data_IF_226825854908
#
_entry.id   IF_226825854908
#
_cell.length_a   1.000
_cell.length_b   1.000
_cell.length_c   1.000
_cell.angle_alpha   90.00
_cell.angle_beta   90.00
_cell.angle_gamma   90.00
#
_symmetry.space_group_name_H-M   'P 1'
#
loop_
_entity.id
_entity.type
_entity.pdbx_description
1 polymer ?
#
# COMPACT_ATOMS: atom_id res chain seq x y z
N UNK A 1 8.79 -1.88 27.56
CA UNK A 1 8.34 -1.76 26.22
C UNK A 1 6.92 -1.45 25.73
N UNK A 2 5.85 -1.70 26.39
CA UNK A 2 4.48 -1.36 26.73
C UNK A 2 4.34 0.03 26.19
N UNK A 3 4.95 0.82 27.08
CA UNK A 3 5.00 2.08 27.18
C UNK A 3 5.40 2.53 26.05
N UNK A 4 6.40 2.88 25.49
CA UNK A 4 7.48 3.02 24.53
C UNK A 4 6.24 2.60 22.78
N UNK A 5 6.04 1.71 23.04
CA UNK A 5 5.36 0.77 21.73
C UNK A 5 3.57 1.71 21.35
N UNK A 6 3.22 2.15 22.92
CA UNK A 6 1.92 2.49 23.05
C UNK A 6 2.25 4.61 22.45
N UNK A 7 3.41 4.73 23.45
CA UNK A 7 3.81 6.47 22.72
C UNK A 7 3.67 6.34 21.55
N UNK A 8 4.41 5.53 20.74
CA UNK A 8 4.51 5.35 19.17
C UNK A 8 3.49 5.22 18.36
N UNK A 9 3.04 4.70 19.01
CA UNK A 9 1.56 4.56 18.22
C UNK A 9 0.76 5.79 18.14
N UNK A 10 0.26 6.27 19.29
CA UNK A 10 -0.23 7.35 19.54
C UNK A 10 0.94 8.14 18.74
N UNK A 11 1.85 8.88 18.66
CA UNK A 11 2.72 9.45 17.77
C UNK A 11 2.60 9.38 16.37
N UNK A 12 1.98 8.36 15.82
CA UNK A 12 1.90 7.96 14.47
C UNK A 12 0.71 8.32 13.96
N UNK A 13 -0.39 8.33 15.10
CA UNK A 13 -2.00 8.58 14.82
C UNK A 13 -2.18 9.74 15.06
N UNK A 14 -1.29 10.77 15.57
CA UNK A 14 -1.31 12.31 15.84
C UNK A 14 -0.64 13.24 14.20
N UNK A 15 0.68 11.73 13.87
CA UNK A 15 0.75 12.28 12.64
C UNK A 15 -0.10 12.49 11.32
N UNK A 16 -0.75 11.22 11.62
CA UNK A 16 -1.78 10.87 10.54
C UNK A 16 -3.23 11.75 10.11
N UNK A 17 -3.83 12.16 11.57
CA UNK A 17 -4.59 12.73 11.93
C UNK A 17 -4.38 14.51 11.48
N UNK A 18 -2.77 14.89 11.67
CA UNK A 18 -2.59 16.48 10.92
C UNK A 18 -2.28 16.22 9.78
N UNK A 19 -1.67 15.21 8.90
CA UNK A 19 -1.58 14.70 7.77
C UNK A 19 -3.18 14.84 7.04
N UNK A 20 -4.09 14.17 7.21
CA UNK A 20 -5.11 14.09 6.76
C UNK A 20 -5.82 15.67 6.98
N UNK A 21 -5.78 16.41 7.94
CA UNK A 21 -6.36 17.91 7.89
C UNK A 21 -5.54 18.83 7.25
N UNK A 22 -4.40 18.95 6.97
CA UNK A 22 -3.76 19.47 6.32
C UNK A 22 -4.09 19.69 4.44
N UNK A 23 -3.73 18.08 4.15
CA UNK A 23 -4.09 17.65 3.11
C UNK A 23 -5.64 18.26 2.66
N UNK A 24 -6.57 17.90 3.76
CA UNK A 24 -8.30 18.17 3.36
C UNK A 24 -8.13 19.63 2.76
N UNK A 25 -7.59 20.37 3.85
CA UNK A 25 -7.90 22.16 3.84
C UNK A 25 -7.35 22.66 2.87
N UNK A 26 -6.41 21.85 2.36
CA UNK A 26 -5.63 22.23 0.52
C UNK A 26 -6.31 21.50 -0.11
N UNK A 27 -7.01 20.10 -0.42
CA UNK A 27 -7.52 19.53 -1.21
C UNK A 27 -9.34 20.16 -1.67
N UNK A 28 -10.04 20.46 -0.34
CA UNK A 28 -11.34 20.59 -0.63
C UNK A 28 -11.38 21.50 -1.54
N UNK A 29 -10.72 23.09 -1.14
CA UNK A 29 -11.08 24.18 -2.52
C UNK A 29 -11.16 23.68 -4.38
N UNK A 30 -10.64 22.68 -4.45
CA UNK A 30 -10.08 22.58 -5.49
C UNK A 30 -10.81 20.98 -6.15
N UNK A 31 -11.17 20.30 -5.27
CA UNK A 31 -12.26 19.09 -4.84
C UNK A 31 -13.43 19.11 -5.89
N UNK A 32 -13.57 18.83 -7.06
CA UNK A 32 -14.60 18.41 -7.86
C UNK A 32 -15.64 18.00 -7.13
N UNK A 33 -16.79 18.58 -7.21
CA UNK A 33 -18.01 17.80 -6.12
C UNK A 33 -18.69 16.57 -6.50
N UNK A 34 -18.52 16.38 -7.95
CA UNK A 34 -18.91 15.24 -8.95
C UNK A 34 -18.11 13.76 -8.69
N UNK A 35 -16.73 13.94 -8.03
CA UNK A 35 -16.09 12.88 -8.36
C UNK A 35 -16.07 11.97 -6.39
N UNK A 36 -16.07 10.96 -6.03
CA UNK A 36 -15.89 10.18 -5.16
C UNK A 36 -14.82 9.66 -4.83
N UNK A 37 -14.06 9.39 -4.04
CA UNK A 37 -13.31 8.81 -3.52
C UNK A 37 -13.02 6.98 -3.89
N UNK A 38 -14.69 6.84 -4.06
CA UNK A 38 -14.18 5.28 -4.94
C UNK A 38 -14.20 5.27 -6.59
N UNK A 39 -14.50 6.65 -6.81
CA UNK A 39 -13.81 6.73 -8.84
C UNK A 39 -12.33 6.42 -8.41
N UNK A 40 -12.02 7.25 -7.79
CA UNK A 40 -10.34 7.32 -7.87
C UNK A 40 -9.54 6.24 -7.36
N UNK A 41 -10.40 5.25 -6.50
CA UNK A 41 -9.77 3.90 -5.97
C UNK A 41 -9.77 2.84 -7.46
N UNK A 42 -11.02 3.37 -8.46
CA UNK A 42 -11.53 2.69 -9.78
C UNK A 42 -9.84 2.94 -10.37
N UNK A 43 -10.21 4.17 -10.76
CA UNK A 43 -8.84 4.63 -11.79
C UNK A 43 -7.40 4.38 -11.40
N UNK A 44 -7.42 3.90 -10.13
CA UNK A 44 -6.11 2.93 -9.41
C UNK A 44 -5.84 1.73 -9.99
N UNK A 45 -6.92 1.23 -9.55
CA UNK A 45 -6.78 -0.15 -10.45
C UNK A 45 -6.55 -0.23 -11.66
N UNK A 46 -7.38 0.74 -13.02
CA UNK A 46 -7.17 0.39 -14.20
C UNK A 46 -5.49 1.31 -14.50
N UNK A 47 -5.12 1.72 -13.86
CA UNK A 47 -3.67 2.28 -13.74
C UNK A 47 -2.81 0.93 -13.52
N UNK A 48 -3.24 0.15 -12.49
CA UNK A 48 -2.41 -1.16 -12.09
C UNK A 48 -2.04 -2.05 -13.28
N UNK A 49 -3.63 -2.04 -13.84
CA UNK A 49 -4.23 -3.26 -14.79
C UNK A 49 -3.20 -2.64 -16.06
N UNK A 50 -3.31 -1.11 -16.36
CA UNK A 50 -2.69 -0.51 -17.88
C UNK A 50 -1.01 -0.83 -17.45
N UNK A 51 -0.57 -1.01 -15.89
CA UNK A 51 0.84 -0.45 -15.86
C UNK A 51 1.82 -2.56 -16.26
N UNK A 52 0.27 -3.21 -15.99
CA UNK A 52 0.61 -4.50 -16.24
C UNK A 52 0.50 -4.98 -17.46
N UNK A 53 -0.03 -4.62 -18.36
CA UNK A 53 -0.34 -4.87 -19.66
C UNK A 53 0.88 -4.28 -20.13
N UNK A 54 1.29 -2.89 -20.02
CA UNK A 54 2.34 -2.07 -20.78
C UNK A 54 3.58 -3.26 -20.44
N UNK A 55 3.99 -3.68 -19.40
CA UNK A 55 5.19 -3.93 -18.86
C UNK A 55 5.14 -5.52 -19.26
N UNK A 56 4.32 -6.28 -19.69
CA UNK A 56 4.28 -7.70 -19.76
C UNK A 56 3.54 -8.18 -21.02
N UNK A 57 3.04 -7.40 -21.67
CA UNK A 57 2.47 -7.49 -22.99
C UNK A 57 3.13 -6.45 -24.04
N UNK A 58 3.49 -5.60 -23.69
CA UNK A 58 3.92 -4.57 -24.41
C UNK A 58 5.18 -4.39 -24.71
N UNK A 59 5.78 -4.98 -23.61
CA UNK A 59 7.11 -5.01 -22.98
C UNK A 59 8.00 -3.60 -23.14
N UNK A 60 7.17 -2.80 -22.72
CA UNK A 60 7.39 -0.82 -22.47
C UNK A 60 8.15 -0.89 -21.38
N UNK A 61 9.48 -0.89 -21.53
CA UNK A 61 10.24 -0.43 -20.13
C UNK A 61 10.57 0.83 -20.44
N UNK A 62 10.08 2.27 -20.77
CA UNK A 62 9.76 3.54 -20.56
C UNK A 62 9.43 4.03 -19.28
N UNK A 63 10.91 4.22 -18.34
CA UNK A 63 10.88 4.85 -17.09
C UNK A 63 10.46 5.53 -16.27
N UNK A 64 10.25 6.75 -17.79
CA UNK A 64 9.28 7.73 -17.05
C UNK A 64 7.65 7.97 -17.33
N UNK A 65 7.34 6.80 -17.83
CA UNK A 65 5.64 6.68 -18.13
C UNK A 65 5.87 5.29 -17.03
N UNK A 66 6.38 4.59 -16.50
CA UNK A 66 6.48 3.64 -15.53
C UNK A 66 6.00 4.38 -14.56
N UNK A 67 7.85 5.02 -13.43
CA UNK A 67 7.45 5.97 -12.85
C UNK A 67 6.58 7.40 -12.49
N UNK A 68 6.19 7.48 -13.98
CA UNK A 68 4.50 8.84 -13.39
C UNK A 68 3.56 7.53 -12.90
N UNK A 69 3.21 6.96 -13.76
CA UNK A 69 1.96 5.74 -13.25
C UNK A 69 2.00 5.15 -11.87
N UNK A 70 3.12 4.88 -11.55
CA UNK A 70 3.41 4.29 -10.27
C UNK A 70 2.96 5.89 -9.28
N UNK A 71 4.02 6.81 -9.52
CA UNK A 71 3.46 8.04 -8.44
C UNK A 71 2.25 8.08 -8.48
N UNK A 72 1.65 8.93 -10.11
CA UNK A 72 0.20 8.86 -9.49
C UNK A 72 -0.63 7.74 -9.15
N UNK A 73 -0.34 6.47 -8.70
CA UNK A 73 -1.22 5.30 -8.14
C UNK A 73 -0.94 5.70 -6.41
N UNK A 74 0.59 6.30 -5.96
CA UNK A 74 0.43 6.63 -4.72
C UNK A 74 -0.49 7.89 -4.48
N UNK A 75 -0.30 8.73 -5.25
CA UNK A 75 -0.61 9.96 -4.84
C UNK A 75 -2.21 9.89 -4.75
N UNK A 76 -2.88 9.19 -5.36
CA UNK A 76 -4.51 9.58 -5.75
C UNK A 76 -4.37 8.50 -4.10
N UNK A 77 -4.19 7.61 -3.87
CA UNK A 77 -4.22 6.81 -2.47
C UNK A 77 -4.22 7.94 -1.20
N UNK A 78 -3.25 8.73 -0.76
CA UNK A 78 -3.12 9.72 -0.04
C UNK A 78 -4.31 10.89 -0.58
N UNK A 79 -4.67 10.92 -1.48
CA UNK A 79 -5.97 12.13 -2.00
C UNK A 79 -7.38 11.56 -1.45
N UNK A 80 -7.04 10.23 -1.95
CA UNK A 80 -9.05 9.85 -1.92
C UNK A 80 -9.21 9.50 -0.28
N UNK A 81 -8.13 8.94 0.17
CA UNK A 81 -8.12 8.42 1.41
C UNK A 81 -8.67 9.93 2.26
N UNK A 82 -7.70 10.65 2.52
CA UNK A 82 -7.95 12.03 3.06
C UNK A 82 -9.47 12.28 2.84
N UNK A 83 -10.07 12.75 1.33
CA UNK A 83 -11.09 13.29 1.07
C UNK A 83 -12.63 12.39 1.68
N UNK A 84 -12.09 11.11 1.70
CA UNK A 84 -13.25 10.02 1.93
C UNK A 84 -13.62 10.53 3.67
N UNK A 85 -12.45 10.36 4.29
CA UNK A 85 -12.34 10.58 5.83
C UNK A 85 -12.95 12.34 6.41
N UNK A 86 -12.22 12.98 5.41
CA UNK A 86 -12.47 14.44 6.01
C UNK A 86 -14.04 15.30 5.19
N UNK A 87 -14.72 14.18 4.05
CA UNK A 87 -16.65 14.54 3.71
C UNK A 87 -17.28 13.26 4.85
N UNK A 88 -16.85 12.40 5.30
CA UNK A 88 -17.62 11.51 5.90
C UNK A 88 -17.89 10.40 4.62
N UNK A 89 -17.53 10.34 3.70
CA UNK A 89 -17.92 9.62 2.91
C UNK A 89 -16.96 8.15 2.85
N UNK A 90 -16.77 8.17 3.93
CA UNK A 90 -15.95 6.28 3.94
C UNK A 90 -17.15 5.11 3.77
N UNK A 91 -17.13 4.35 2.52
CA UNK A 91 -18.24 3.45 2.27
C UNK A 91 -17.58 2.19 2.68
N UNK A 92 -18.41 1.18 2.73
CA UNK A 92 -17.86 -0.12 3.13
C UNK A 92 -17.24 -1.07 1.87
N UNK A 93 -18.09 -0.63 0.46
CA UNK A 93 -17.43 -1.18 -0.67
C UNK A 93 -15.74 -0.36 -1.15
N UNK A 94 -15.66 0.98 -0.84
CA UNK A 94 -14.66 1.90 -1.21
C UNK A 94 -13.26 1.16 -0.03
N UNK A 95 -13.77 0.70 1.49
CA UNK A 95 -12.94 0.17 2.34
C UNK A 95 -12.30 -1.37 1.85
N UNK A 96 -12.83 -1.82 1.04
CA UNK A 96 -13.03 -3.51 0.85
C UNK A 96 -11.64 -3.01 -0.98
N UNK A 97 -12.11 -2.29 -1.56
CA UNK A 97 -11.20 -1.54 -3.21
C UNK A 97 -9.82 -1.61 -2.81
N UNK A 98 -10.03 -0.20 -1.85
CA UNK A 98 -8.83 0.42 -1.29
C UNK A 98 -7.26 -0.86 -1.57
N UNK A 99 -7.58 -2.06 -0.44
CA UNK A 99 -6.18 -2.72 -0.34
C UNK A 99 -5.99 -3.54 -1.13
N UNK A 100 -6.94 -3.61 -2.43
CA UNK A 100 -6.64 -4.26 -4.09
C UNK A 100 -6.44 -3.55 -4.60
N UNK A 101 -6.50 -2.18 -4.69
CA UNK A 101 -6.26 -1.55 -5.45
C UNK A 101 -4.55 -0.98 -5.33
N UNK A 102 -4.22 -0.97 -4.12
CA UNK A 102 -3.11 -0.22 -3.48
C UNK A 102 -1.89 -2.07 -3.98
N UNK A 103 -2.23 -3.14 -4.08
CA UNK A 103 -1.33 -4.00 -4.17
C UNK A 103 -1.28 -4.33 -5.49
N UNK A 104 -2.32 -3.62 -6.51
CA UNK A 104 -2.34 -4.37 -7.92
C UNK A 104 -0.77 -3.88 -8.29
N UNK A 105 -0.22 -2.39 -8.23
CA UNK A 105 0.68 -1.79 -8.80
C UNK A 105 1.90 -2.33 -7.63
N UNK A 106 2.15 -2.61 -6.86
CA UNK A 106 3.00 -2.78 -6.14
C UNK A 106 3.28 -4.25 -6.36
N UNK A 107 2.46 -5.38 -6.78
CA UNK A 107 2.63 -6.46 -7.36
C UNK A 107 3.36 -6.47 -8.89
N UNK A 108 2.49 -5.55 -9.24
CA UNK A 108 3.17 -5.47 -10.91
C UNK A 108 4.05 -4.94 -10.95
N UNK A 109 4.86 -4.18 -9.91
CA UNK A 109 6.34 -3.85 -10.03
C UNK A 109 7.20 -4.66 -9.40
N UNK A 110 6.67 -5.72 -8.17
CA UNK A 110 7.55 -6.71 -7.73
C UNK A 110 7.85 -8.16 -8.63
N UNK A 111 6.43 -8.45 -9.37
CA UNK A 111 6.94 -9.30 -10.59
C UNK A 111 7.82 -8.94 -11.40
N UNK A 112 7.52 -7.72 -11.86
CA UNK A 112 8.16 -7.62 -13.48
C UNK A 112 9.80 -7.77 -12.63
N UNK A 113 10.08 -6.87 -11.32
CA UNK A 113 11.44 -6.50 -10.92
C UNK A 113 12.28 -7.97 -10.65
N UNK A 114 11.59 -8.27 -9.45
CA UNK A 114 12.08 -9.67 -9.03
C UNK A 114 12.00 -10.76 -9.61
N UNK A 115 11.19 -10.89 -10.17
CA UNK A 115 10.40 -12.32 -11.45
C UNK A 115 12.08 -13.30 -12.36
N UNK A 116 12.91 -12.75 -12.31
CA UNK A 116 14.30 -13.43 -13.14
C UNK A 116 15.12 -13.79 -11.92
N UNK A 117 15.42 -12.83 -10.93
CA UNK A 117 16.61 -12.39 -10.11
C UNK A 117 16.07 -13.43 -8.59
N UNK A 118 15.07 -13.22 -7.67
CA UNK A 118 15.12 -13.01 -6.84
C UNK A 118 12.80 -14.15 -6.32
N UNK A 119 13.17 -15.15 -7.97
CA UNK A 119 11.46 -15.76 -7.25
C UNK A 119 11.46 -15.88 -6.04
N UNK A 120 12.13 -16.55 -5.03
CA UNK A 120 11.52 -17.23 -3.81
C UNK A 120 11.32 -15.53 -2.95
N UNK A 121 11.85 -15.26 -3.11
CA UNK A 121 11.58 -13.66 -2.19
C UNK A 121 10.28 -13.22 -2.77
N UNK A 122 10.23 -13.19 -4.33
CA UNK A 122 8.80 -12.79 -4.85
C UNK A 122 7.30 -13.66 -3.96
N UNK A 123 7.56 -15.18 -4.27
CA UNK A 123 6.91 -15.72 -3.97
C UNK A 123 6.09 -15.78 -2.72
N UNK A 124 7.42 -15.53 -1.50
CA UNK A 124 7.51 -15.25 -0.15
C UNK A 124 6.21 -13.98 -0.05
N UNK A 125 6.92 -13.15 -0.61
CA UNK A 125 5.93 -11.45 -0.26
C UNK A 125 4.77 -11.44 -0.73
N UNK A 126 4.27 -12.09 -1.91
CA UNK A 126 2.90 -12.55 -2.60
C UNK A 126 2.12 -13.58 -1.35
N UNK A 127 2.74 -14.15 -1.10
CA UNK A 127 1.89 -15.32 -0.34
C UNK A 127 1.21 -14.50 1.51
N UNK A 128 2.79 -14.14 2.10
CA UNK A 128 2.56 -13.54 2.75
C UNK A 128 1.31 -12.19 2.63
N UNK A 129 1.17 -11.53 1.69
CA UNK A 129 0.37 -10.41 1.62
C UNK A 129 -0.84 -10.89 0.83
N UNK A 130 -1.12 -11.68 0.52
CA UNK A 130 -2.08 -12.92 0.63
C UNK A 130 -2.84 -12.77 1.84
N UNK A 131 -2.06 -13.99 2.35
CA UNK A 131 -2.54 -13.99 3.80
C UNK A 131 -3.09 -12.68 4.91
N UNK A 132 -1.96 -11.52 4.99
CA UNK A 132 -2.06 -10.52 5.60
C UNK A 132 -4.10 -9.97 5.19
N UNK A 133 -3.85 -10.08 3.79
CA UNK A 133 -5.76 -10.04 3.29
C UNK A 133 -6.48 -10.44 3.77
N UNK A 134 -6.41 -11.97 3.54
CA UNK A 134 -7.37 -12.51 4.25
C UNK A 134 -7.69 -12.97 5.49
N UNK A 135 -6.58 -12.05 6.36
CA UNK A 135 -6.95 -12.30 8.02
C UNK A 135 -7.24 -11.32 8.32
N UNK A 136 -7.38 -10.14 7.32
CA UNK A 136 -7.82 -8.31 7.79
C UNK A 136 -9.38 -8.87 6.93
N UNK A 137 -9.91 -9.18 6.17
CA UNK A 137 -10.98 -9.88 5.47
C UNK A 137 -11.70 -10.67 6.52
N UNK A 138 -11.08 -11.84 7.18
CA UNK A 138 -11.58 -12.33 8.22
C UNK A 138 -12.04 -12.05 9.18
N UNK A 139 -11.39 -10.35 10.36
CA UNK A 139 -11.81 -9.92 11.11
C UNK A 139 -12.45 -9.24 11.29
N UNK A 140 -13.20 -8.63 9.87
CA UNK A 140 -14.21 -7.61 9.37
C UNK A 140 -15.59 -8.08 9.81
N UNK A 141 -15.25 -9.40 9.51
CA UNK A 141 -16.76 -10.32 9.26
C UNK A 141 -17.32 -10.77 10.75
N UNK A 142 -15.76 -10.82 11.69
CA UNK A 142 -16.31 -10.74 13.09
C UNK A 142 -16.85 -9.79 13.76
N UNK A 143 -16.99 -8.58 13.33
CA UNK A 143 -16.98 -7.14 13.74
C UNK A 143 -16.37 -7.10 14.78
N UNK A 144 -14.79 -7.33 14.24
CA UNK A 144 -13.91 -7.03 15.55
C UNK A 144 -13.00 -6.10 14.76
N UNK A 145 -13.23 -4.51 15.50
CA UNK A 145 -12.43 -3.20 14.82
C UNK A 145 -11.05 -3.67 15.04
N UNK A 146 -10.00 -4.18 13.98
CA UNK A 146 -8.62 -4.46 13.61
C UNK A 146 -8.01 -2.96 13.81
N UNK A 147 -7.59 -2.79 14.88
CA UNK A 147 -6.69 -1.20 14.93
C UNK A 147 -5.28 -1.75 14.23
N UNK A 148 -5.01 -0.07 14.28
CA UNK A 148 -3.86 -0.41 12.89
C UNK A 148 -2.54 -0.59 13.76
N UNK A 149 -2.24 -2.18 13.28
CA UNK A 149 -0.61 -2.09 14.05
C UNK A 149 0.35 -1.27 13.51
N UNK A 150 1.48 -1.13 14.23
CA UNK A 150 2.54 -0.43 14.09
C UNK A 150 3.61 -1.44 12.93
N UNK A 151 3.61 -3.03 12.94
CA UNK A 151 4.19 -4.07 12.21
C UNK A 151 3.56 -3.72 10.82
N UNK A 152 2.42 -3.59 10.62
CA UNK A 152 1.48 -3.06 9.12
C UNK A 152 2.00 -1.94 9.01
N UNK A 153 2.31 -0.80 9.65
CA UNK A 153 2.37 0.43 9.05
C UNK A 153 4.22 0.05 8.68
N UNK A 154 4.98 -0.24 9.65
CA UNK A 154 6.27 -0.15 9.19
C UNK A 154 6.75 -0.89 8.21
N UNK A 155 6.04 -2.18 7.70
CA UNK A 155 6.48 -3.14 6.57
C UNK A 155 5.88 -2.64 5.05
N UNK A 156 4.21 -1.45 5.40
CA UNK A 156 4.21 -0.74 3.85
C UNK A 156 5.03 0.16 3.37
N UNK A 157 5.60 0.92 4.69
CA UNK A 157 6.57 2.02 4.62
C UNK A 157 7.93 1.38 3.81
N UNK A 158 8.45 0.28 4.32
CA UNK A 158 9.68 -0.37 3.79
C UNK A 158 9.63 -0.97 2.08
N UNK A 159 8.28 -1.61 1.82
CA UNK A 159 7.78 -1.87 1.04
C UNK A 159 7.73 -0.58 -0.63
N UNK A 160 7.03 0.43 0.24
CA UNK A 160 6.66 1.62 -0.71
C UNK A 160 8.18 2.27 -1.03
N UNK A 161 9.09 2.22 0.04
CA UNK A 161 10.47 2.87 -0.55
C UNK A 161 11.36 1.94 -1.02
N UNK A 162 11.36 0.80 -1.10
CA UNK A 162 12.25 -0.28 -1.60
C UNK A 162 11.47 0.00 -3.14
N UNK A 163 9.61 -0.29 -3.61
CA UNK A 163 9.52 -0.29 -4.55
C UNK A 163 9.71 1.31 -5.36
N UNK A 164 9.78 2.35 -4.68
CA UNK A 164 10.31 3.69 -5.54
C UNK A 164 11.91 3.44 -5.78
N UNK A 165 12.45 3.09 -5.32
CA UNK A 165 14.04 2.78 -5.29
C UNK A 165 14.44 2.02 -6.38
N UNK A 166 13.60 0.92 -6.65
CA UNK A 166 13.74 0.26 -7.76
C UNK A 166 13.10 0.68 -9.07
N UNK A 167 12.67 1.21 -9.05
CA UNK A 167 11.93 1.96 -9.97
C UNK A 167 12.73 3.31 -10.26
N UNK A 168 13.39 3.77 -9.74
CA UNK A 168 14.37 5.38 -9.52
C UNK A 168 16.03 4.77 -10.72
N UNK A 169 15.78 3.18 -9.96
CA UNK A 169 17.15 2.65 -10.61
C UNK A 169 17.04 2.05 -12.16
N UNK A 170 15.55 1.72 -12.05
CA UNK A 170 15.07 1.13 -13.34
C UNK A 170 15.87 1.68 -14.76
N UNK A 171 16.27 0.66 -15.28
CA UNK A 171 15.64 -0.93 -15.84
C UNK A 171 16.70 -1.95 -15.17
N UNK A 172 18.06 -1.50 -14.16
CA UNK A 172 18.88 -1.91 -13.60
C UNK A 172 18.25 -2.68 -12.66
N UNK A 173 18.89 -3.94 -12.21
CA UNK A 173 18.18 -4.98 -11.12
C UNK A 173 18.53 -4.54 -9.83
N UNK A 174 17.42 -4.55 -8.78
CA UNK A 174 17.36 -4.19 -7.89
C UNK A 174 18.80 -3.99 -7.21
N UNK A 175 18.71 -3.08 -6.28
CA UNK A 175 20.56 -3.55 -5.07
C UNK A 175 20.18 -4.33 -4.53
N UNK A 176 21.40 -5.13 -3.93
CA UNK A 176 21.52 -6.31 -2.54
C UNK A 176 20.85 -5.28 -1.46
N UNK A 177 21.02 -4.44 -1.36
CA UNK A 177 20.35 -3.78 -0.08
C UNK A 177 19.25 -3.35 0.34
N UNK A 178 18.52 -3.48 -1.05
CA UNK A 178 17.00 -2.95 -1.47
C UNK A 178 16.49 -4.75 -1.06
N UNK A 179 16.74 -5.44 -1.24
CA UNK A 179 16.34 -6.76 -1.00
C UNK A 179 16.19 -7.42 0.18
N UNK A 180 17.59 -7.16 0.69
CA UNK A 180 17.61 -7.01 2.29
C UNK A 180 16.45 -6.65 2.98
N UNK A 181 16.16 -4.89 2.77
CA UNK A 181 15.04 -4.41 3.15
C UNK A 181 13.76 -5.29 3.18
N UNK A 182 13.48 -5.73 1.63
CA UNK A 182 12.39 -6.80 1.06
C UNK A 182 12.15 -7.74 2.63
N UNK A 183 13.28 -8.43 2.59
CA UNK A 183 13.63 -9.63 3.40
C UNK A 183 13.08 -9.52 5.13
N UNK A 184 13.29 -7.85 5.17
CA UNK A 184 13.05 -7.50 6.73
C UNK A 184 11.55 -7.25 6.47
N UNK A 185 11.05 -6.43 5.43
CA UNK A 185 9.42 -6.41 5.22
C UNK A 185 8.89 -7.83 5.60
N UNK A 186 9.24 -8.56 4.94
CA UNK A 186 8.64 -10.06 5.31
C UNK A 186 8.20 -10.34 6.66
N UNK A 187 9.65 -10.32 7.72
CA UNK A 187 9.55 -10.51 8.87
C UNK A 187 8.26 -9.34 9.29
N UNK A 188 8.28 -8.24 9.08
CA UNK A 188 7.43 -7.15 9.91
C UNK A 188 5.52 -7.74 9.67
N UNK A 189 5.83 -7.74 8.24
CA UNK A 189 4.60 -8.57 8.02
C UNK A 189 4.08 -9.80 8.30
N UNK A 190 5.02 -10.72 8.94
CA UNK A 190 4.35 -12.31 9.72
C UNK A 190 4.15 -12.13 11.07
N UNK A 191 5.11 -10.36 11.65
CA UNK A 191 4.76 -10.18 13.02
C UNK A 191 3.07 -8.98 12.97
N UNK A 192 2.62 -9.40 11.71
CA UNK A 192 1.37 -8.20 11.58
C UNK A 192 0.53 -9.12 11.64
N UNK A 193 0.44 -10.32 10.81
CA UNK A 193 -0.15 -11.51 10.88
C UNK A 193 -0.39 -12.27 12.56
N UNK A 194 1.06 -12.30 12.80
CA UNK A 194 0.75 -13.47 14.16
C UNK A 194 0.01 -12.15 15.43
N UNK A 195 0.88 -10.34 15.33
CA UNK A 195 -0.27 -9.86 16.12
C UNK A 195 -2.08 -10.15 15.95
N UNK A 196 -2.17 -9.63 14.73
CA UNK A 196 -3.54 -10.15 14.24
C UNK A 196 -4.08 -11.34 15.03
N UNK A 197 -3.54 -12.41 14.72
CA UNK A 197 -3.79 -14.02 15.27
C UNK A 197 -4.43 -13.96 16.92
N UNK A 198 -3.13 -13.19 17.50
CA UNK A 198 -3.47 -12.77 18.31
C UNK A 198 -4.61 -12.31 19.67
N UNK A 199 -4.80 -11.31 18.56
CA UNK A 199 -5.92 -10.30 19.61
C UNK A 199 -7.32 -11.13 18.87
N UNK A 200 -7.52 -12.30 18.04
CA UNK A 200 -8.68 -12.88 18.05
C UNK A 200 -8.93 -13.73 19.45
N UNK A 201 -8.23 -14.09 19.81
CA UNK A 201 -8.02 -14.54 21.39
C UNK A 201 -8.99 -14.45 22.43
#
# INVERSE_FOLDING_TARGET
MNKFIEGLKLFLEKIDSYRDEILFVFIKPYWPSKITPNKITTVRIIIGVLLFILLFFFKIEDKILIVSLFFFGVLTDLLDGSVARGKNMVTELGAMLDPVADRIIIITIAVYSLFEAHRWLLLVLLLIEVANTFVSIYYKTKKVYLESNIFGKTKMVMQSLVFAAILFFWPNPPHRFFIDILWVSVAFALLNIFYKILEIR
#
